data_IF_499199994608
#
_entry.id   IF_499199994608
#
_cell.length_a   1.000
_cell.length_b   1.000
_cell.length_c   1.000
_cell.angle_alpha   90.00
_cell.angle_beta   90.00
_cell.angle_gamma   90.00
#
_symmetry.space_group_name_H-M   'P 1'
#
loop_
_entity.id
_entity.type
_entity.pdbx_description
1 polymer ?
#
# COMPACT_ATOMS: atom_id res chain seq x y z
N UNK A 1 -9.31 3.29 -0.24
CA UNK A 1 -8.91 1.80 -0.05
C UNK A 1 -8.79 1.51 -1.05
N UNK A 2 -7.33 0.49 -1.41
CA UNK A 2 -6.69 0.09 -2.51
C UNK A 2 -7.78 -0.96 -2.53
N UNK A 3 -8.56 -1.54 -3.74
CA UNK A 3 -8.99 -2.22 -4.25
C UNK A 3 -8.87 -3.93 -3.18
N UNK A 4 -9.77 -4.20 -2.51
CA UNK A 4 -9.47 -5.51 -1.44
C UNK A 4 -8.59 -6.00 -2.48
N UNK A 5 -7.33 -6.61 -1.50
CA UNK A 5 -6.17 -7.25 -2.11
C UNK A 5 -6.92 -8.68 -3.39
N UNK A 6 -8.37 -9.19 -2.68
CA UNK A 6 -9.07 -10.18 -3.10
C UNK A 6 -9.51 -10.08 -4.10
N UNK A 7 -9.72 -8.94 -4.57
CA UNK A 7 -10.32 -7.59 -6.15
C UNK A 7 -9.34 -8.09 -6.83
N UNK A 8 -8.17 -7.49 -6.49
CA UNK A 8 -7.04 -7.59 -8.03
C UNK A 8 -6.42 -8.60 -8.18
N UNK A 9 -6.29 -9.61 -6.68
CA UNK A 9 -6.06 -11.36 -7.36
C UNK A 9 -6.95 -11.63 -7.86
N UNK A 10 -8.55 -11.63 -7.99
CA UNK A 10 -9.13 -12.27 -8.61
C UNK A 10 -9.18 -11.93 -10.31
N UNK A 11 -8.83 -10.13 -10.51
CA UNK A 11 -8.75 -9.69 -11.53
C UNK A 11 -7.35 -10.37 -12.35
N UNK A 12 -6.43 -10.25 -11.39
CA UNK A 12 -5.18 -11.16 -12.01
C UNK A 12 -5.57 -12.59 -12.26
N UNK A 13 -6.24 -13.33 -11.79
CA UNK A 13 -6.60 -14.98 -11.97
C UNK A 13 -7.68 -14.70 -13.24
N UNK A 14 -8.21 -14.17 -13.41
CA UNK A 14 -9.29 -13.75 -14.75
C UNK A 14 -8.53 -13.66 -15.60
N UNK A 15 -7.71 -12.83 -15.83
CA UNK A 15 -7.18 -11.88 -17.20
C UNK A 15 -5.99 -12.99 -17.87
N UNK A 16 -5.33 -13.72 -16.80
CA UNK A 16 -4.65 -15.01 -16.76
C UNK A 16 -5.02 -16.42 -17.79
N UNK A 17 -5.76 -16.47 -16.75
CA UNK A 17 -6.78 -17.41 -17.53
C UNK A 17 -7.41 -17.42 -19.22
N UNK A 18 -8.08 -16.29 -19.36
CA UNK A 18 -8.52 -15.72 -20.32
C UNK A 18 -6.81 -15.51 -21.22
N UNK A 19 -5.58 -15.01 -20.71
CA UNK A 19 -4.95 -14.95 -21.65
C UNK A 19 -4.05 -16.11 -22.19
N UNK A 20 -3.86 -16.80 -21.36
CA UNK A 20 -3.90 -18.34 -21.34
C UNK A 20 -4.51 -19.48 -22.65
N UNK A 21 -5.81 -19.10 -22.77
CA UNK A 21 -6.84 -19.37 -24.20
C UNK A 21 -6.85 -18.88 -25.20
N UNK A 22 -5.90 -17.41 -24.93
CA UNK A 22 -6.02 -16.59 -26.26
C UNK A 22 -7.07 -15.51 -26.60
N UNK A 23 -8.15 -15.69 -25.66
CA UNK A 23 -9.26 -14.76 -25.89
C UNK A 23 -8.83 -13.27 -25.29
N UNK A 24 -9.47 -12.58 -26.41
CA UNK A 24 -10.03 -11.23 -25.96
C UNK A 24 -11.44 -11.35 -24.97
N UNK A 25 -10.92 -10.16 -24.36
CA UNK A 25 -11.79 -9.02 -23.89
C UNK A 25 -13.13 -9.29 -23.75
N UNK A 26 -13.36 -9.11 -25.49
CA UNK A 26 -14.60 -9.07 -26.38
C UNK A 26 -15.45 -10.53 -26.35
N UNK A 27 -14.38 -11.81 -26.76
CA UNK A 27 -14.52 -12.99 -26.74
C UNK A 27 -15.24 -13.26 -25.29
N UNK A 28 -14.62 -13.40 -23.83
CA UNK A 28 -14.73 -13.70 -23.13
C UNK A 28 -16.27 -13.04 -22.55
N UNK A 29 -16.22 -11.81 -22.83
CA UNK A 29 -17.27 -11.24 -22.29
C UNK A 29 -18.88 -11.97 -23.42
N UNK A 30 -18.43 -12.10 -24.81
CA UNK A 30 -19.49 -13.21 -25.39
C UNK A 30 -19.95 -14.46 -24.89
N UNK A 31 -18.85 -14.96 -24.60
CA UNK A 31 -18.84 -16.91 -24.18
C UNK A 31 -19.88 -16.19 -22.97
N UNK A 32 -19.43 -15.28 -21.93
CA UNK A 32 -19.92 -15.16 -20.64
C UNK A 32 -21.25 -15.14 -20.14
N UNK A 33 -21.89 -13.91 -21.58
CA UNK A 33 -22.98 -13.70 -21.34
C UNK A 33 -22.99 -12.36 -20.90
N UNK A 34 -21.89 -11.51 -20.81
CA UNK A 34 -21.50 -10.33 -20.04
C UNK A 34 -20.80 -8.75 -21.10
N UNK A 35 -20.93 -7.90 -20.46
CA UNK A 35 -19.94 -7.11 -21.75
C UNK A 35 -18.79 -6.78 -21.49
N UNK A 36 -18.13 -6.33 -22.32
CA UNK A 36 -16.57 -6.43 -22.74
C UNK A 36 -16.18 -5.56 -21.17
N UNK A 37 -16.95 -4.68 -20.71
CA UNK A 37 -16.59 -3.22 -20.16
C UNK A 37 -16.65 -4.07 -18.80
N UNK A 38 -17.32 -4.86 -18.53
CA UNK A 38 -17.42 -5.69 -17.26
C UNK A 38 -16.40 -6.72 -16.90
N UNK A 39 -15.78 -7.57 -18.09
CA UNK A 39 -14.77 -7.73 -18.30
C UNK A 39 -13.38 -7.04 -17.98
N UNK A 40 -13.44 -6.04 -18.36
CA UNK A 40 -12.30 -5.06 -18.27
C UNK A 40 -12.02 -4.55 -16.99
N UNK A 41 -13.45 -4.12 -16.32
CA UNK A 41 -13.58 -3.88 -15.20
C UNK A 41 -13.22 -4.77 -14.02
N UNK A 42 -13.54 -6.10 -13.93
CA UNK A 42 -12.74 -6.89 -13.33
C UNK A 42 -11.69 -6.80 -13.33
N UNK A 43 -10.62 -7.62 -14.84
CA UNK A 43 -9.59 -7.55 -14.69
C UNK A 43 -8.39 -6.48 -14.63
N UNK A 44 -8.91 -5.03 -14.69
CA UNK A 44 -8.17 -4.43 -13.86
C UNK A 44 -8.29 -4.30 -12.00
N UNK A 45 -9.35 -4.41 -11.40
CA UNK A 45 -9.56 -4.53 -10.23
C UNK A 45 -10.51 -3.33 -9.64
N UNK A 46 -10.69 -2.49 -10.62
CA UNK A 46 -12.56 -1.51 -10.86
C UNK A 46 -13.54 -1.78 -9.63
N UNK A 47 -13.87 -3.44 -10.34
CA UNK A 47 -14.97 -4.06 -9.86
C UNK A 47 -14.38 -5.58 -9.11
N UNK A 48 -14.91 -5.23 -7.73
CA UNK A 48 -15.82 -6.72 -7.32
C UNK A 48 -16.55 -7.23 -7.83
N UNK A 49 -16.24 -8.20 -8.18
CA UNK A 49 -16.89 -9.56 -9.39
C UNK A 49 -17.92 -10.09 -7.79
N UNK A 50 -19.09 -10.47 -8.16
CA UNK A 50 -20.10 -11.54 -6.92
C UNK A 50 -19.30 -12.72 -7.67
N UNK A 51 -19.63 -13.43 -6.67
CA UNK A 51 -19.03 -15.37 -6.99
C UNK A 51 -19.85 -16.15 -7.95
N UNK A 52 -20.72 -15.56 -8.43
CA UNK A 52 -21.71 -15.99 -9.78
C UNK A 52 -21.11 -15.68 -10.96
N UNK A 53 -20.87 -13.82 -11.11
CA UNK A 53 -20.07 -13.35 -11.85
C UNK A 53 -19.03 -14.12 -12.57
N UNK A 54 -17.78 -14.49 -11.35
CA UNK A 54 -16.35 -15.15 -11.32
C UNK A 54 -16.53 -16.13 -11.68
N UNK A 55 -17.81 -17.09 -10.99
CA UNK A 55 -17.89 -18.50 -11.96
C UNK A 55 -18.34 -18.33 -13.19
N UNK A 56 -18.91 -17.82 -13.33
CA UNK A 56 -19.85 -17.18 -14.93
C UNK A 56 -18.53 -16.48 -16.08
N UNK A 57 -17.43 -16.15 -15.38
CA UNK A 57 -16.46 -15.86 -16.66
C UNK A 57 -15.28 -17.07 -16.83
N UNK A 58 -15.28 -17.92 -15.18
CA UNK A 58 -14.52 -19.28 -15.28
C UNK A 58 -15.25 -20.16 -15.76
N UNK A 59 -16.45 -20.64 -16.04
CA UNK A 59 -17.12 -21.45 -16.42
C UNK A 59 -16.55 -21.16 -18.42
N UNK A 60 -16.96 -20.07 -18.68
CA UNK A 60 -16.52 -19.58 -19.85
C UNK A 60 -15.69 -19.93 -20.35
N UNK A 61 -14.60 -20.11 -19.63
CA UNK A 61 -13.02 -20.03 -19.88
C UNK A 61 -12.85 -21.83 -19.66
N UNK A 62 -13.74 -22.91 -19.27
CA UNK A 62 -13.71 -24.15 -18.80
C UNK A 62 -12.54 -24.34 -17.56
N UNK A 63 -12.71 -23.09 -16.81
CA UNK A 63 -11.98 -23.46 -15.65
C UNK A 63 -13.08 -23.31 -14.40
N UNK A 64 -12.56 -23.65 -12.90
CA UNK A 64 -13.62 -23.91 -11.64
C UNK A 64 -12.13 -23.06 -10.61
N UNK A 65 -13.45 -22.39 -10.20
CA UNK A 65 -13.06 -21.63 -9.10
C UNK A 65 -13.02 -23.14 -7.69
N UNK A 66 -11.66 -22.91 -7.07
CA UNK A 66 -11.07 -23.73 -5.73
C UNK A 66 -11.31 -22.47 -4.52
N UNK A 67 -11.38 -22.71 -3.64
CA UNK A 67 -11.31 -21.54 -2.45
C UNK A 67 -11.07 -22.79 -0.84
N UNK A 68 -9.55 -22.20 -0.82
CA UNK A 68 -9.06 -22.47 -0.10
C UNK A 68 -8.96 -21.62 1.05
N UNK A 69 -9.32 -21.63 2.59
CA UNK A 69 -9.14 -20.29 3.78
C UNK A 69 -8.04 -20.98 4.31
N UNK A 70 -7.03 -20.08 4.66
CA UNK A 70 -5.78 -19.94 5.19
C UNK A 70 -6.09 -19.21 6.36
N UNK A 71 -5.05 -19.20 7.42
CA UNK A 71 -4.88 -18.20 8.09
C UNK A 71 -4.74 -17.05 7.86
N UNK A 72 -5.51 -16.04 8.64
CA UNK A 72 -4.74 -14.77 8.32
C UNK A 72 -3.15 -14.11 7.97
N UNK A 73 -2.88 -14.46 8.90
CA UNK A 73 -1.17 -14.72 8.79
C UNK A 73 -0.03 -15.44 8.29
N UNK A 74 -0.92 -16.21 7.18
CA UNK A 74 0.06 -16.91 6.52
C UNK A 74 1.24 -16.57 5.57
N UNK A 75 0.03 -15.49 4.73
CA UNK A 75 0.67 -14.74 3.61
C UNK A 75 1.57 -13.54 4.38
N UNK A 76 0.97 -13.09 5.83
CA UNK A 76 1.57 -11.48 5.69
C UNK A 76 3.13 -12.15 6.24
N UNK A 77 3.19 -13.54 7.07
CA UNK A 77 4.50 -13.82 7.18
C UNK A 77 5.22 -14.34 5.97
N UNK A 78 4.67 -14.87 4.75
CA UNK A 78 5.53 -15.36 4.09
C UNK A 78 5.88 -13.82 3.20
N UNK A 79 4.99 -13.00 3.14
CA UNK A 79 5.98 -11.54 2.65
C UNK A 79 6.83 -10.70 3.80
N UNK A 80 6.70 -10.58 5.18
CA UNK A 80 7.90 -10.55 5.75
C UNK A 80 8.98 -11.55 5.50
N UNK A 81 8.84 -12.55 5.43
CA UNK A 81 10.35 -13.40 5.00
C UNK A 81 10.86 -12.59 3.69
N UNK A 82 9.78 -12.79 2.71
CA UNK A 82 10.39 -12.65 0.94
C UNK A 82 11.27 -11.11 1.47
N UNK A 83 10.47 -10.17 2.10
CA UNK A 83 11.01 -8.38 1.98
C UNK A 83 12.42 -9.07 2.84
N UNK A 84 12.10 -9.64 4.27
CA UNK A 84 13.87 -9.60 4.70
C UNK A 84 15.00 -10.34 4.02
N UNK A 85 14.50 -11.06 2.83
CA UNK A 85 15.96 -11.45 2.04
C UNK A 85 15.90 -10.88 0.60
N UNK A 86 15.07 -9.28 0.98
CA UNK A 86 16.00 -8.59 -0.26
C UNK A 86 16.31 -7.32 0.70
N UNK A 87 17.65 -6.78 -0.22
CA UNK A 87 18.24 -5.77 0.57
C UNK A 87 17.51 -4.52 0.50
N UNK A 88 17.54 -3.65 1.77
CA UNK A 88 17.34 -2.67 1.72
C UNK A 88 16.90 -1.53 1.11
N UNK A 89 18.27 -1.21 0.18
CA UNK A 89 18.33 -0.41 -0.59
C UNK A 89 16.71 -0.67 -1.70
N UNK A 90 17.16 -1.99 -2.38
CA UNK A 90 16.16 -2.02 -3.33
C UNK A 90 14.44 -1.96 -2.66
N UNK A 91 14.31 -2.15 -1.37
CA UNK A 91 12.79 -1.92 -0.51
C UNK A 91 12.36 -0.73 -0.39
N UNK A 92 13.51 0.09 -0.36
CA UNK A 92 13.51 1.71 0.01
C UNK A 92 12.66 1.96 -1.93
N UNK A 93 13.86 2.03 -2.28
CA UNK A 93 13.11 2.15 -3.65
C UNK A 93 11.78 1.74 -4.44
N UNK A 94 11.27 0.64 -4.09
CA UNK A 94 10.14 0.07 -4.15
C UNK A 94 9.21 0.67 -3.66
N UNK A 95 9.05 1.31 -1.82
CA UNK A 95 8.55 1.99 -1.43
C UNK A 95 7.92 3.34 -1.99
N UNK A 96 9.31 3.81 -2.64
CA UNK A 96 8.99 5.20 -3.22
C UNK A 96 9.30 6.10 -2.56
N UNK A 97 9.65 6.31 -1.40
CA UNK A 97 10.55 7.11 0.12
C UNK A 97 10.80 8.29 -0.71
N UNK A 98 12.13 8.06 -1.21
CA UNK A 98 12.73 8.85 -2.35
C UNK A 98 11.88 9.82 -2.98
N UNK A 99 11.06 9.50 -3.87
CA UNK A 99 10.56 10.29 -4.77
C UNK A 99 9.46 11.17 -4.23
N UNK A 100 8.72 10.73 -3.01
CA UNK A 100 7.92 11.54 -1.75
C UNK A 100 8.84 12.91 -1.24
N UNK A 101 10.36 11.99 -0.36
CA UNK A 101 10.50 13.26 0.29
C UNK A 101 11.70 13.98 -0.64
N UNK A 102 12.23 13.89 -1.68
CA UNK A 102 12.53 14.61 -2.95
C UNK A 102 11.82 15.61 -3.37
N UNK A 103 10.40 15.63 -3.61
CA UNK A 103 9.39 16.30 -3.65
C UNK A 103 8.96 17.52 -2.70
N UNK A 104 8.74 16.75 -1.49
CA UNK A 104 8.91 17.53 -0.31
C UNK A 104 9.64 18.49 -0.12
N UNK A 105 10.86 18.42 -0.44
CA UNK A 105 11.92 19.13 -0.38
C UNK A 105 12.10 20.14 0.97
N UNK A 106 12.21 21.28 1.08
CA UNK A 106 12.15 22.01 2.54
C UNK A 106 10.96 22.05 3.05
N UNK A 107 10.11 21.41 3.00
CA UNK A 107 8.64 20.97 4.30
C UNK A 107 9.19 20.38 5.48
N UNK A 108 9.07 20.89 6.40
CA UNK A 108 9.40 20.11 7.73
C UNK A 108 8.68 19.06 8.18
N UNK A 109 9.03 17.95 7.97
CA UNK A 109 8.30 16.72 7.99
C UNK A 109 9.40 15.87 8.87
N UNK A 110 8.57 14.38 9.42
CA UNK A 110 8.94 13.43 9.77
C UNK A 110 8.66 11.96 8.83
N UNK A 111 9.30 10.81 8.69
CA UNK A 111 9.17 9.61 8.18
C UNK A 111 8.41 9.22 9.37
N UNK A 112 7.47 8.27 9.60
CA UNK A 112 6.68 7.69 10.57
C UNK A 112 6.34 6.04 10.37
N UNK A 113 5.52 5.64 10.89
CA UNK A 113 4.74 4.57 10.34
C UNK A 113 5.80 2.74 10.22
N UNK A 114 5.10 2.70 9.65
CA UNK A 114 5.93 1.48 8.28
C UNK A 114 7.54 1.80 7.52
N UNK A 115 7.05 3.07 7.46
CA UNK A 115 7.95 4.25 6.08
C UNK A 115 9.66 4.63 7.33
N UNK A 116 9.24 4.54 8.54
CA UNK A 116 9.90 4.68 9.73
C UNK A 116 10.63 4.01 10.20
N UNK A 117 10.30 2.48 10.19
CA UNK A 117 10.61 0.98 10.51
C UNK A 117 11.33 0.56 9.43
N UNK A 118 11.10 0.75 7.95
CA UNK A 118 11.48 0.10 6.44
C UNK A 118 12.80 0.75 6.39
N UNK A 119 13.09 1.98 7.10
CA UNK A 119 14.74 2.85 6.86
C UNK A 119 15.51 2.70 8.17
N UNK A 120 15.11 2.09 9.05
CA UNK A 120 15.32 1.36 10.16
C UNK A 120 15.76 0.11 10.03
N UNK A 121 15.52 -0.62 8.70
CA UNK A 121 15.97 -2.20 8.19
C UNK A 121 14.48 -2.80 8.67
N UNK A 122 13.72 -2.68 8.88
CA UNK A 122 12.71 -3.81 9.33
C UNK A 122 12.36 -4.07 8.19
N UNK A 123 11.47 -5.53 8.07
CA UNK A 123 11.10 -5.98 6.42
C UNK A 123 9.59 -5.50 6.74
N UNK A 124 9.35 -4.50 6.81
CA UNK A 124 7.56 -4.11 6.74
C UNK A 124 7.25 -4.15 5.28
N UNK A 125 6.23 -3.98 4.91
CA UNK A 125 5.56 -3.63 3.35
C UNK A 125 4.90 -2.53 3.62
N UNK A 126 5.62 -1.57 2.78
CA UNK A 126 5.46 0.05 2.92
C UNK A 126 4.45 0.01 1.52
N UNK A 127 3.25 0.35 1.63
CA UNK A 127 1.97 0.57 0.27
C UNK A 127 1.81 2.17 0.40
N UNK A 128 1.78 2.95 1.41
CA UNK A 128 1.97 4.47 1.35
C UNK A 128 2.95 5.11 2.03
N UNK A 129 3.20 6.48 1.68
CA UNK A 129 4.78 7.03 2.57
C UNK A 129 3.94 7.73 4.05
N UNK A 130 4.63 7.47 4.76
CA UNK A 130 4.14 7.53 6.02
C UNK A 130 5.01 8.59 6.74
N UNK A 131 4.45 9.73 6.93
CA UNK A 131 5.11 11.16 7.24
C UNK A 131 4.27 11.81 8.36
N UNK A 132 5.04 12.55 9.29
CA UNK A 132 3.81 13.65 10.49
C UNK A 132 4.72 15.14 9.67
N UNK A 133 3.08 16.07 9.72
CA UNK A 133 3.40 17.23 9.58
C UNK A 133 3.08 17.88 10.45
N UNK A 134 3.43 19.52 10.35
CA UNK A 134 3.03 20.21 11.64
C UNK A 134 1.88 21.11 11.23
N UNK A 135 1.11 21.22 11.49
CA UNK A 135 -0.58 22.00 11.47
C UNK A 135 -0.13 22.92 11.06
N UNK A 136 0.77 24.08 11.81
CA UNK A 136 1.06 25.53 11.27
C UNK A 136 1.95 25.03 9.66
N UNK A 137 2.07 23.94 9.18
CA UNK A 137 2.88 23.90 8.02
C UNK A 137 1.51 23.35 7.14
N UNK A 138 0.15 23.36 7.52
CA UNK A 138 -0.67 22.98 6.79
C UNK A 138 -0.96 23.31 5.06
N UNK A 139 -0.17 24.75 5.01
CA UNK A 139 -0.93 25.63 3.65
C UNK A 139 0.04 25.51 3.03
N UNK A 140 1.68 24.99 3.24
CA UNK A 140 2.47 24.91 2.64
C UNK A 140 2.43 23.14 2.06
N UNK A 141 2.08 22.04 3.04
CA UNK A 141 1.45 20.62 2.22
C UNK A 141 0.20 20.98 1.37
N UNK A 142 -0.58 21.73 1.74
CA UNK A 142 -1.71 21.69 0.72
C UNK A 142 -1.16 22.10 -0.62
N UNK A 143 -0.65 23.19 -1.03
CA UNK A 143 0.25 23.78 -2.03
C UNK A 143 1.16 22.82 -2.44
N UNK A 144 2.05 22.15 -1.81
CA UNK A 144 2.39 20.98 -2.52
C UNK A 144 1.46 19.81 -2.70
N UNK A 145 0.45 19.23 -2.17
CA UNK A 145 -0.76 18.31 -2.99
C UNK A 145 -1.18 18.74 -3.87
N UNK A 146 -1.27 20.12 -3.92
CA UNK A 146 -1.81 20.82 -5.56
C UNK A 146 -0.95 20.69 -6.97
N UNK A 147 0.54 20.98 -6.32
CA UNK A 147 1.54 20.87 -7.23
C UNK A 147 1.51 19.63 -7.39
N UNK A 148 1.11 19.12 -6.93
CA UNK A 148 1.20 17.06 -7.02
C UNK A 148 0.35 16.15 -7.43
N UNK A 149 -1.07 17.30 -7.87
CA UNK A 149 -2.16 16.86 -8.69
C UNK A 149 -3.04 16.00 -7.99
N UNK A 150 -3.01 16.17 -6.15
CA UNK A 150 -3.02 15.04 -5.86
C UNK A 150 -4.92 14.89 -5.47
N UNK A 151 -4.96 13.34 -5.44
CA UNK A 151 -6.35 13.12 -4.67
C UNK A 151 -6.35 12.29 -3.51
N UNK A 152 -7.36 13.46 -2.50
CA UNK A 152 -7.69 12.50 -1.13
C UNK A 152 -8.66 11.08 -1.51
N UNK A 153 -8.62 10.94 -0.59
CA UNK A 153 -8.96 9.52 -0.02
C UNK A 153 -10.37 10.10 0.47
N UNK A 154 -11.22 9.47 0.26
CA UNK A 154 -12.61 9.96 0.78
C UNK A 154 -13.17 8.75 1.74
N UNK A 155 -13.31 8.37 2.54
CA UNK A 155 -14.14 6.89 3.37
C UNK A 155 -15.05 6.85 3.24
N UNK A 156 -16.02 7.65 3.04
CA UNK A 156 -17.50 7.48 2.49
C UNK A 156 -17.75 6.88 1.21
N UNK A 157 -17.46 7.32 0.39
CA UNK A 157 -17.23 7.05 -1.27
C UNK A 157 -15.96 5.52 -1.29
N UNK A 158 -15.16 5.60 -0.49
CA UNK A 158 -13.75 4.37 -0.75
C UNK A 158 -13.62 4.71 -2.27
N UNK A 159 -13.41 6.05 -2.34
CA UNK A 159 -12.33 6.54 -3.42
C UNK A 159 -11.74 7.55 -3.16
N UNK A 160 -10.43 8.01 -4.65
CA UNK A 160 -9.65 9.05 -4.34
C UNK A 160 -10.32 10.46 -5.08
N UNK A 161 -10.40 11.57 -5.02
CA UNK A 161 -11.58 12.46 -5.30
C UNK A 161 -10.42 14.00 -5.27
N UNK A 162 -10.66 14.77 -5.95
CA UNK A 162 -10.18 15.82 -6.11
C UNK A 162 -10.42 17.31 -5.14
N UNK A 163 -11.52 16.93 -4.62
CA UNK A 163 -12.31 17.81 -3.13
C UNK A 163 -11.35 18.04 -2.08
N UNK A 164 -11.47 19.15 -1.90
CA UNK A 164 -10.93 19.51 -0.11
C UNK A 164 -9.29 18.69 -0.07
N UNK A 165 -8.17 19.43 -0.88
CA UNK A 165 -7.13 18.69 -0.52
C UNK A 165 -6.38 18.61 1.17
N UNK A 166 -6.72 19.86 1.33
CA UNK A 166 -6.70 20.46 2.92
C UNK A 166 -7.23 19.38 3.59
N UNK A 167 -6.06 19.39 4.72
CA UNK A 167 -6.62 18.00 6.03
C UNK A 167 -7.55 19.31 6.86
N UNK A 168 -8.73 18.54 7.41
CA UNK A 168 -9.83 19.78 7.56
C UNK A 168 -9.99 19.61 9.42
N UNK A 169 -8.83 18.60 9.84
CA UNK A 169 -8.61 18.42 11.31
C UNK A 169 -7.33 17.62 11.50
N UNK A 170 -7.19 17.96 13.03
CA UNK A 170 -5.39 17.60 13.35
C UNK A 170 -6.00 15.85 13.34
N UNK A 171 -4.75 15.00 12.20
CA UNK A 171 -5.17 13.44 12.41
C UNK A 171 -4.19 12.76 11.44
N UNK A 172 -4.82 11.65 10.93
CA UNK A 172 -4.25 11.15 9.60
C UNK A 172 -5.08 11.41 8.13
N UNK A 173 -4.56 11.67 7.14
CA UNK A 173 -4.90 11.74 6.56
C UNK A 173 -4.37 11.02 5.01
N UNK A 174 -5.09 10.45 4.07
CA UNK A 174 -4.28 9.90 2.83
C UNK A 174 -5.02 10.60 1.33
N UNK A 175 -3.80 10.37 0.69
CA UNK A 175 -3.59 10.87 -0.83
C UNK A 175 -2.60 10.53 -1.61
N UNK A 176 -3.02 10.23 -3.02
CA UNK A 176 -2.74 9.60 -3.80
C UNK A 176 -2.16 11.07 -4.45
N UNK A 177 -0.25 11.48 -4.99
CA UNK A 177 0.13 12.04 -6.25
C UNK A 177 0.83 11.17 -6.77
N UNK A 178 1.46 11.62 -7.70
CA UNK A 178 1.99 12.05 -9.19
C UNK A 178 3.33 11.02 -8.30
N UNK A 179 4.18 10.85 -6.74
CA UNK A 179 5.19 10.51 -6.48
C UNK A 179 4.79 9.30 -6.00
N UNK A 180 3.59 9.15 -5.72
CA UNK A 180 2.83 7.54 -4.67
C UNK A 180 1.97 8.07 -3.90
N UNK A 181 1.15 7.58 -3.03
CA UNK A 181 0.18 7.49 -1.86
C UNK A 181 1.04 7.92 -0.99
N UNK A 182 0.42 8.84 -0.37
CA UNK A 182 1.41 9.65 0.75
C UNK A 182 -0.06 9.96 2.16
N UNK A 183 0.30 9.38 3.37
CA UNK A 183 -0.44 8.92 4.44
C UNK A 183 -0.05 10.17 5.56
N UNK A 184 -0.42 11.42 5.49
CA UNK A 184 0.50 12.43 6.50
C UNK A 184 -0.64 12.11 7.66
N UNK A 185 -0.04 12.19 9.23
CA UNK A 185 -0.30 12.54 10.22
C UNK A 185 -0.14 13.89 10.38
N UNK A 186 -1.60 15.13 10.85
CA UNK A 186 -1.25 16.15 10.93
C UNK A 186 -0.86 16.58 12.49
N UNK A 187 -0.22 17.00 12.65
CA UNK A 187 0.17 17.52 14.09
C UNK A 187 0.39 18.70 14.90
N UNK A 188 0.36 19.05 16.37
CA UNK A 188 0.95 20.34 16.43
C UNK A 188 2.30 20.80 16.53
N UNK A 189 3.04 19.33 17.07
CA UNK A 189 4.45 19.37 17.04
C UNK A 189 5.13 18.20 16.38
N UNK A 190 5.95 18.05 15.78
CA UNK A 190 6.89 16.80 15.12
C UNK A 190 7.06 16.26 16.22
N UNK A 191 7.10 14.89 15.92
CA UNK A 191 7.67 13.75 16.77
C UNK A 191 8.82 13.75 17.13
N UNK A 192 9.20 13.27 18.07
CA UNK A 192 10.47 13.11 18.41
C UNK A 192 11.35 12.08 16.92
N UNK A 193 12.89 12.66 16.30
CA UNK A 193 12.91 12.03 15.15
C UNK A 193 14.45 11.80 15.43
N UNK A 194 14.76 10.68 14.75
CA UNK A 194 16.47 10.11 14.71
C UNK A 194 16.88 10.44 13.43
N UNK A 195 17.99 10.41 12.95
CA UNK A 195 18.55 10.94 11.63
C UNK A 195 19.12 9.73 11.29
N UNK A 196 18.80 8.59 9.87
CA UNK A 196 19.05 7.75 9.62
C UNK A 196 19.89 7.87 7.90
N UNK A 197 20.52 7.24 7.74
CA UNK A 197 21.48 7.18 6.11
C UNK A 197 21.24 6.25 5.64
N UNK A 198 21.06 6.13 4.30
CA UNK A 198 20.91 5.26 3.48
C UNK A 198 21.76 6.08 1.81
N UNK A 199 23.01 5.66 1.60
CA UNK A 199 23.39 6.11 0.90
C UNK A 199 24.20 7.58 1.23
N UNK A 200 23.98 8.61 -0.26
CA UNK A 200 24.06 9.81 0.24
C UNK A 200 22.86 10.64 1.07
N UNK A 201 21.77 10.15 0.61
CA UNK A 201 20.49 10.26 1.41
C UNK A 201 20.36 10.16 3.04
N UNK A 202 19.97 11.18 3.74
CA UNK A 202 19.41 11.78 5.58
C UNK A 202 18.21 11.65 5.39
N UNK A 203 17.26 10.72 6.35
CA UNK A 203 15.88 10.99 6.91
C UNK A 203 15.41 11.27 8.14
N UNK A 204 14.46 12.04 8.48
CA UNK A 204 14.19 11.84 9.74
C UNK A 204 13.46 11.43 9.93
N UNK A 205 13.35 10.23 10.53
CA UNK A 205 12.48 9.29 11.18
C UNK A 205 12.18 8.95 12.56
N UNK A 206 11.04 8.75 12.64
CA UNK A 206 10.59 8.08 14.18
C UNK A 206 11.02 7.48 14.47
N UNK A 207 11.52 6.80 15.79
CA UNK A 207 12.73 6.02 16.38
C UNK A 207 11.76 4.72 16.29
N UNK A 208 12.40 3.65 16.00
CA UNK A 208 11.79 2.34 15.64
C UNK A 208 10.58 1.67 16.96
N UNK A 209 11.17 2.06 18.31
CA UNK A 209 10.31 2.16 19.56
C UNK A 209 9.38 3.03 19.49
N UNK A 210 9.56 4.33 19.42
CA UNK A 210 8.20 5.17 19.32
C UNK A 210 7.12 4.20 18.47
N UNK A 211 7.58 3.79 17.22
CA UNK A 211 6.80 3.60 15.96
C UNK A 211 5.92 1.83 16.54
N UNK A 212 6.49 1.37 17.26
CA UNK A 212 5.87 0.07 17.90
C UNK A 212 4.67 0.38 18.99
N UNK A 213 4.76 1.51 19.46
CA UNK A 213 4.25 2.49 20.55
C UNK A 213 2.65 3.17 19.92
N UNK A 214 3.23 3.42 18.89
CA UNK A 214 2.09 3.91 18.22
C UNK A 214 1.67 3.74 16.70
N UNK A 215 1.84 3.08 16.26
CA UNK A 215 1.52 2.21 15.03
C UNK A 215 1.46 1.12 15.67
N UNK A 216 0.15 0.21 15.71
CA UNK A 216 0.18 -0.87 15.93
C UNK A 216 0.12 -1.57 14.86
N UNK A 217 0.19 -1.38 13.45
CA UNK A 217 0.24 -2.27 12.42
C UNK A 217 1.82 -2.68 12.45
N UNK A 218 2.01 -1.21 12.49
CA UNK A 218 4.00 -1.70 12.12
C UNK A 218 4.22 -2.77 13.34
N UNK A 219 3.91 -2.82 14.82
CA UNK A 219 4.07 -3.10 15.81
C UNK A 219 3.87 -4.70 15.73
N UNK A 220 2.75 -4.87 15.33
CA UNK A 220 2.37 -6.28 15.09
C UNK A 220 3.90 -7.18 13.98
N UNK A 221 3.79 -6.26 13.00
CA UNK A 221 4.74 -7.30 11.58
C UNK A 221 6.21 -7.35 12.11
N UNK A 222 6.96 -6.08 13.42
CA UNK A 222 8.11 -6.16 13.72
C UNK A 222 8.19 -7.72 15.05
N UNK A 223 6.90 -7.45 15.32
CA UNK A 223 6.88 -8.45 16.54
C UNK A 223 6.94 -10.00 16.04
N UNK A 224 5.82 -10.05 15.15
CA UNK A 224 6.05 -11.44 13.92
C UNK A 224 7.59 -11.71 13.44
N UNK A 225 7.97 -10.50 12.97
CA UNK A 225 9.81 -10.67 12.19
C UNK A 225 10.71 -10.85 13.18
N UNK A 226 10.60 -10.28 14.54
CA UNK A 226 11.19 -11.00 15.64
C UNK A 226 10.89 -12.10 16.09
N UNK A 227 9.44 -12.87 15.81
CA UNK A 227 9.52 -14.63 16.59
C UNK A 227 9.83 -15.29 15.53
N UNK A 228 9.88 -14.87 14.39
CA UNK A 228 10.90 -16.05 12.85
C UNK A 228 12.12 -16.14 13.09
N UNK A 229 12.93 -14.93 13.68
CA UNK A 229 13.81 -14.63 14.03
C UNK A 229 14.43 -16.01 15.25
N UNK A 230 13.70 -16.00 16.22
CA UNK A 230 14.06 -16.91 17.09
C UNK A 230 13.60 -18.08 16.99
N UNK A 231 12.76 -18.15 16.58
CA UNK A 231 12.29 -19.60 15.92
C UNK A 231 13.03 -20.10 14.95
N UNK A 232 13.91 -19.82 13.87
CA UNK A 232 14.90 -20.00 13.30
C UNK A 232 16.02 -20.91 13.88
N UNK A 233 16.55 -19.78 14.59
CA UNK A 233 17.79 -19.71 15.20
C UNK A 233 17.77 -21.16 16.46
N UNK A 234 16.64 -22.16 16.92
CA UNK A 234 16.18 -22.71 17.31
C UNK A 234 16.03 -24.48 16.61
N UNK A 235 16.33 -24.11 15.38
CA UNK A 235 16.13 -25.21 14.45
C UNK A 235 17.10 -25.62 13.33
N UNK A 236 18.44 -24.98 14.11
CA UNK A 236 20.18 -25.30 13.27
C UNK A 236 20.80 -25.85 14.11
#
# INVERSE_FOLDING_TARGET
>A
MPSSRLVTVLGTVVRREREARQLTQRELARLAGVSQAMVARVESGDRSPSVELLEQLLDAMGAQLTVAVEPLDADLDARIGALAGQPLADRIDQAGIDAVVARLGDLPHVLAGGSAALLQGAPVPVTEVEIAIRWADSARFTQWLTDGYAQRWNAQWREFGYLRLEPEEPGEHLWRTVAGDVRARMCDELPEAIEVRHGERSYRVVPLVAVEITDPRAADLLRRHRQRQAGGERSS
#
